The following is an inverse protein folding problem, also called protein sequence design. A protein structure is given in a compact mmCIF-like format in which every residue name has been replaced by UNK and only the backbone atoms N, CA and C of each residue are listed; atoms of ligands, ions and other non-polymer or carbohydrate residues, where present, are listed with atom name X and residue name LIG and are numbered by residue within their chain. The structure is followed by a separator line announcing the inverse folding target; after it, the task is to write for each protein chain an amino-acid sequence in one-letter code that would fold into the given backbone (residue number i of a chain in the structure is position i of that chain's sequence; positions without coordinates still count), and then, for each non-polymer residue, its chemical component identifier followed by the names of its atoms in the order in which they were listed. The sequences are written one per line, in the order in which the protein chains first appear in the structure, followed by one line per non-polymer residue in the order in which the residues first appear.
data_IF_440072909457
#
_entry.id   IF_440072909457
#
_cell.length_a   1.000
_cell.length_b   1.000
_cell.length_c   1.000
_cell.angle_alpha   90.00
_cell.angle_beta   90.00
_cell.angle_gamma   90.00
#
_symmetry.space_group_name_H-M   'P 1'
#
loop_
_entity.id
_entity.type
_entity.pdbx_description
1 polymer ?
#
# COMPACT_ATOMS: atom_id res chain seq x y z
N UNK A 1 23.16 21.38 -36.60
CA UNK A 1 23.11 19.89 -36.71
C UNK A 1 23.95 19.29 -35.89
N UNK A 2 23.92 18.50 -34.95
CA UNK A 2 23.10 17.03 -34.69
C UNK A 2 23.42 17.21 -33.24
N UNK A 3 21.89 16.56 -32.45
CA UNK A 3 21.40 16.09 -31.14
C UNK A 3 21.66 14.40 -31.02
N UNK A 4 22.51 14.44 -29.78
CA UNK A 4 22.00 12.40 -29.03
C UNK A 4 23.06 12.09 -29.33
N UNK A 5 23.15 11.19 -28.15
CA UNK A 5 22.39 10.73 -27.09
C UNK A 5 22.60 10.20 -25.85
N UNK A 6 22.71 10.30 -24.88
CA UNK A 6 22.97 9.98 -23.27
C UNK A 6 21.90 9.17 -23.25
N UNK A 7 22.06 7.65 -23.35
CA UNK A 7 21.39 6.41 -23.03
C UNK A 7 21.21 6.55 -21.61
N UNK A 8 20.19 6.57 -20.95
CA UNK A 8 20.12 6.48 -19.29
C UNK A 8 19.23 4.84 -19.45
N UNK A 9 20.74 4.46 -18.69
CA UNK A 9 20.24 2.92 -18.67
C UNK A 9 19.34 3.34 -17.34
N UNK A 10 17.90 3.05 -17.49
CA UNK A 10 16.91 2.31 -16.55
C UNK A 10 17.27 0.78 -15.94
N UNK A 11 17.46 0.72 -14.74
CA UNK A 11 17.96 -0.17 -14.17
C UNK A 11 16.75 -0.63 -13.94
N UNK A 12 15.46 -1.63 -14.55
CA UNK A 12 14.95 -2.48 -14.45
C UNK A 12 14.95 -3.60 -13.31
N UNK A 13 14.99 -3.73 -12.08
CA UNK A 13 14.99 -5.18 -11.70
C UNK A 13 14.15 -6.31 -12.45
N UNK A 14 15.71 -7.21 -12.95
CA UNK A 14 14.91 -8.44 -14.00
C UNK A 14 13.78 -9.30 -13.21
N UNK A 15 12.74 -9.15 -13.85
CA UNK A 15 11.24 -10.14 -13.66
C UNK A 15 11.55 -11.38 -12.19
N UNK A 16 12.29 -11.82 -12.48
CA UNK A 16 12.68 -13.26 -11.76
C UNK A 16 12.69 -12.55 -10.29
N UNK A 17 13.86 -11.00 -9.85
CA UNK A 17 13.89 -10.78 -8.97
C UNK A 17 12.61 -10.32 -8.12
N UNK A 18 11.97 -9.31 -9.03
CA UNK A 18 10.41 -9.08 -8.89
C UNK A 18 9.72 -10.36 -8.17
N UNK A 19 9.29 -11.46 -8.67
CA UNK A 19 8.70 -12.37 -8.42
C UNK A 19 8.94 -12.91 -7.38
N UNK A 20 10.41 -13.40 -7.29
CA UNK A 20 11.02 -14.00 -5.77
C UNK A 20 10.74 -12.90 -4.63
N UNK A 21 10.86 -11.08 -4.99
CA UNK A 21 10.65 -10.91 -3.93
C UNK A 21 9.26 -10.62 -3.54
N UNK A 22 8.29 -10.37 -4.63
CA UNK A 22 6.90 -10.48 -4.65
C UNK A 22 6.41 -12.05 -3.42
N UNK A 23 7.46 -13.38 -3.45
CA UNK A 23 7.08 -14.61 -2.83
C UNK A 23 7.85 -14.36 -1.13
N UNK A 24 8.71 -13.32 -1.04
CA UNK A 24 9.28 -13.01 -0.01
C UNK A 24 8.00 -12.66 0.74
N UNK A 25 7.46 -11.94 0.18
CA UNK A 25 6.46 -10.54 1.19
C UNK A 25 5.38 -11.13 1.13
N UNK A 26 4.93 -12.22 0.48
CA UNK A 26 3.95 -12.86 0.70
C UNK A 26 3.75 -14.09 1.41
N UNK A 27 4.91 -14.24 2.01
CA UNK A 27 5.51 -15.61 3.02
C UNK A 27 5.35 -14.83 4.12
N UNK A 28 6.13 -13.41 4.45
CA UNK A 28 5.76 -12.80 5.52
C UNK A 28 4.62 -12.37 5.91
N UNK A 29 3.94 -12.13 4.99
CA UNK A 29 2.24 -11.68 5.09
C UNK A 29 1.60 -12.87 5.37
N UNK A 30 1.48 -14.04 4.92
CA UNK A 30 0.14 -14.65 4.79
C UNK A 30 0.25 -15.01 5.81
N UNK A 31 1.18 -16.24 6.85
CA UNK A 31 1.54 -16.94 8.14
C UNK A 31 1.03 -15.70 9.13
N UNK A 32 2.10 -15.24 8.96
CA UNK A 32 1.85 -13.95 10.73
C UNK A 32 0.67 -13.04 10.49
N UNK A 33 0.23 -12.67 9.12
CA UNK A 33 -0.95 -11.45 9.22
C UNK A 33 -2.10 -11.91 9.38
N UNK A 34 -2.58 -12.95 8.20
CA UNK A 34 -4.10 -13.85 8.81
C UNK A 34 -4.43 -14.32 9.96
N UNK A 35 -3.39 -14.16 10.73
CA UNK A 35 -3.34 -14.86 12.03
C UNK A 35 -3.93 -13.67 13.11
N UNK A 36 -2.93 -12.67 13.30
CA UNK A 36 -3.22 -11.54 14.07
C UNK A 36 -4.58 -10.76 13.41
N UNK A 37 -5.15 -10.57 12.40
CA UNK A 37 -5.96 -10.16 11.37
C UNK A 37 -8.00 -10.89 11.88
N UNK A 38 -7.48 -12.18 11.85
CA UNK A 38 -8.49 -13.41 11.89
C UNK A 38 -9.26 -12.86 13.61
N UNK A 39 -8.22 -12.50 14.54
CA UNK A 39 -8.92 -11.95 15.85
C UNK A 39 -9.14 -10.76 16.08
N UNK A 40 -9.12 -9.33 15.27
CA UNK A 40 -9.07 -8.23 15.32
C UNK A 40 -10.53 -7.78 14.38
N UNK A 41 -11.96 -7.15 14.95
CA UNK A 41 -12.49 -7.17 14.40
C UNK A 41 -12.36 -5.89 13.85
N UNK A 42 -11.14 -5.13 13.94
CA UNK A 42 -11.06 -3.56 14.15
C UNK A 42 -9.82 -3.53 12.85
N UNK A 43 -9.09 -2.22 12.52
CA UNK A 43 -8.35 -1.96 11.85
C UNK A 43 -6.61 -2.33 13.10
N UNK A 44 -6.20 -3.07 12.76
CA UNK A 44 -4.81 -3.50 13.49
C UNK A 44 -3.86 -2.22 13.56
N UNK A 45 -3.30 -1.02 14.02
CA UNK A 45 -2.73 -0.13 14.57
C UNK A 45 -1.16 -0.49 13.77
N UNK A 46 -0.82 -1.45 14.96
CA UNK A 46 0.64 -2.19 15.10
C UNK A 46 0.49 -3.01 13.64
N UNK A 47 -0.38 -3.30 13.00
CA UNK A 47 -0.12 -4.08 10.98
C UNK A 47 0.06 -3.03 10.37
N UNK A 48 -0.80 -1.54 10.37
CA UNK A 48 -0.36 -0.75 9.36
C UNK A 48 0.87 -0.06 9.70
N UNK A 49 1.08 -0.11 11.10
CA UNK A 49 2.33 0.88 11.32
C UNK A 49 3.90 -0.40 10.68
N UNK A 50 3.58 -1.78 10.79
CA UNK A 50 4.39 -2.85 10.01
C UNK A 50 4.85 -2.78 8.82
N UNK A 51 3.17 -2.82 8.21
CA UNK A 51 3.46 -2.20 6.53
C UNK A 51 3.90 -0.59 6.43
N UNK A 52 4.07 0.28 7.41
CA UNK A 52 4.57 1.68 7.01
C UNK A 52 6.23 1.36 7.31
N UNK A 53 6.22 0.24 8.13
CA UNK A 53 8.14 0.65 8.42
C UNK A 53 8.66 -0.21 7.47
N UNK A 54 7.85 -1.25 6.49
CA UNK A 54 8.58 -1.94 5.83
C UNK A 54 8.39 -1.07 4.37
N UNK A 55 7.31 -0.26 3.94
CA UNK A 55 7.20 0.47 2.37
C UNK A 55 8.47 1.68 3.07
N UNK A 56 8.46 1.87 4.19
CA UNK A 56 9.66 3.46 4.40
C UNK A 56 10.99 3.03 4.45
N UNK A 57 11.23 1.58 4.52
CA UNK A 57 12.53 1.10 4.68
C UNK A 57 13.18 0.85 3.19
N UNK A 58 12.18 -0.25 2.44
CA UNK A 58 12.19 -1.30 1.14
C UNK A 58 11.03 -1.25 0.36
N UNK A 59 11.09 0.69 -0.04
CA UNK A 59 9.61 1.02 -0.62
C UNK A 59 10.01 -0.10 -2.23
N UNK A 60 11.16 0.12 -3.12
CA UNK A 60 11.54 -0.32 -3.79
C UNK A 60 10.69 -2.11 -4.26
N UNK A 61 10.89 -2.72 -3.45
CA UNK A 61 10.60 -3.75 -3.04
C UNK A 61 9.21 -4.30 -2.25
N UNK A 62 8.78 -3.49 -1.42
CA UNK A 62 7.41 -3.74 -1.23
C UNK A 62 6.31 -3.23 -1.70
N UNK A 63 6.44 -2.00 -2.61
CA UNK A 63 5.14 -0.78 -2.86
C UNK A 63 4.28 -1.72 -3.93
N UNK A 64 5.03 -2.43 -4.99
CA UNK A 64 3.98 -3.12 -5.57
C UNK A 64 3.20 -4.29 -5.51
N UNK A 65 4.24 -5.41 -4.68
CA UNK A 65 3.17 -6.39 -3.53
C UNK A 65 2.35 -5.66 -2.83
N UNK A 66 2.28 -4.12 -2.28
CA UNK A 66 1.06 -4.11 -1.60
C UNK A 66 -0.05 -3.73 -2.39
N UNK A 67 0.49 -2.76 -3.30
CA UNK A 67 -0.60 -2.46 -3.83
C UNK A 67 -1.50 -3.10 -4.55
N UNK A 68 -1.01 -4.88 -5.03
CA UNK A 68 -1.56 -5.66 -5.29
C UNK A 68 -2.31 -6.37 -4.66
N UNK A 69 -1.83 -6.67 -3.00
CA UNK A 69 -2.55 -7.48 -2.15
C UNK A 69 -3.72 -6.48 -2.17
N UNK A 70 -3.51 -4.91 -1.53
CA UNK A 70 -4.37 -4.15 -1.28
C UNK A 70 -6.07 -4.19 -2.18
N UNK A 71 -5.62 -4.22 -3.71
CA UNK A 71 -6.95 -4.43 -4.92
C UNK A 71 -7.26 -5.79 -4.54
N UNK A 72 -6.81 -6.69 -3.97
CA UNK A 72 -7.30 -8.25 -4.15
C UNK A 72 -8.23 -8.05 -2.72
N UNK A 73 -7.37 -7.70 -1.89
CA UNK A 73 -8.25 -7.80 -0.38
C UNK A 73 -9.99 -6.70 -0.75
N UNK A 74 -9.23 -5.80 -1.16
CA UNK A 74 -10.25 -4.60 -1.21
C UNK A 74 -11.84 -5.08 -2.20
N UNK A 75 -11.63 -5.75 -3.14
CA UNK A 75 -12.23 -6.57 -3.62
C UNK A 75 -12.68 -7.65 -3.33
N UNK A 76 -12.64 -8.42 -2.38
CA UNK A 76 -12.61 -9.63 -1.82
C UNK A 76 -14.36 -9.61 -1.30
N UNK A 77 -15.34 -10.80 -1.45
CA UNK A 77 -16.18 -10.62 -0.22
C UNK A 77 -16.23 -10.93 0.68
N UNK A 78 -15.02 -11.14 1.13
CA UNK A 78 -14.78 -11.92 2.49
C UNK A 78 -14.53 -10.71 3.36
N UNK A 79 -15.33 -9.67 4.75
CA UNK A 79 -15.25 -9.03 6.02
C UNK A 79 -13.44 -9.00 6.27
N UNK A 80 -13.18 -9.65 6.26
CA UNK A 80 -11.73 -9.50 7.26
C UNK A 80 -11.08 -9.21 5.70
N UNK A 81 -10.49 -10.01 4.66
CA UNK A 81 -10.03 -9.68 3.67
C UNK A 81 -10.09 -7.89 3.40
N UNK A 82 -11.42 -7.42 3.38
CA UNK A 82 -11.43 -5.93 3.49
C UNK A 82 -11.07 -5.51 4.16
N UNK A 83 -11.29 -5.55 5.14
CA UNK A 83 -10.30 -4.56 6.32
C UNK A 83 -8.79 -4.97 6.48
N UNK A 84 -8.32 -6.43 5.85
CA UNK A 84 -6.75 -5.76 5.63
C UNK A 84 -6.23 -5.30 4.66
N UNK A 85 -7.58 -5.29 3.52
CA UNK A 85 -6.76 -3.81 2.22
C UNK A 85 -6.91 -2.61 2.86
N UNK A 86 -7.64 -2.48 3.83
CA UNK A 86 -8.25 -0.92 4.47
C UNK A 86 -6.55 -0.58 5.21
N UNK A 87 -5.97 -1.34 6.11
CA UNK A 87 -4.70 -1.84 6.58
C UNK A 87 -3.95 -1.61 5.80
N UNK A 88 -3.19 -2.18 4.61
CA UNK A 88 -2.13 -2.12 4.22
C UNK A 88 -2.63 -0.85 3.65
N UNK A 89 -3.78 -0.10 2.97
CA UNK A 89 -3.77 1.09 2.78
C UNK A 89 -2.88 1.84 3.40
N UNK A 90 -3.53 2.26 4.40
CA UNK A 90 -3.14 2.83 5.64
C UNK A 90 -1.49 2.74 5.90
N UNK A 91 -0.87 1.97 5.69
CA UNK A 91 0.30 1.26 6.09
C UNK A 91 0.97 2.18 4.66
N UNK A 92 0.87 1.90 3.71
CA UNK A 92 1.30 1.81 2.23
C UNK A 92 1.55 3.90 2.36
N UNK A 93 0.03 4.46 2.51
CA UNK A 93 0.53 5.71 2.59
C UNK A 93 1.39 6.07 3.18
N UNK A 94 1.40 5.73 4.99
CA UNK A 94 1.76 6.27 5.59
C UNK A 94 2.90 6.03 5.71
N UNK A 95 3.57 4.81 4.95
CA UNK A 95 5.32 4.57 4.82
C UNK A 95 5.79 5.04 3.38
N UNK A 96 5.17 5.82 2.73
CA UNK A 96 5.49 6.70 1.25
C UNK A 96 5.83 7.83 1.79
N UNK A 97 5.77 8.45 3.42
CA UNK A 97 6.74 9.69 3.56
C UNK A 97 7.92 10.33 3.03
N UNK A 98 9.06 9.51 2.92
CA UNK A 98 10.32 9.93 2.50
C UNK A 98 10.26 9.13 0.87
N UNK A 99 9.25 8.93 0.33
CA UNK A 99 9.60 8.68 -1.19
C UNK A 99 10.01 9.84 -1.94
N UNK A 100 10.73 9.58 -3.06
CA UNK A 100 11.13 10.80 -3.87
C UNK A 100 9.55 11.15 -4.23
N UNK A 101 9.43 12.46 -4.99
CA UNK A 101 8.29 12.68 -5.96
C UNK A 101 8.03 11.87 -7.11
N UNK A 102 8.61 11.20 -7.53
CA UNK A 102 8.51 10.46 -8.73
C UNK A 102 7.71 9.27 -8.32
N UNK A 103 8.65 8.78 -7.20
CA UNK A 103 7.50 7.70 -6.50
C UNK A 103 6.35 7.32 -5.85
N UNK A 104 6.17 8.83 -5.33
CA UNK A 104 4.91 9.28 -4.64
C UNK A 104 4.09 9.28 -6.28
N UNK A 105 4.18 10.40 -7.12
CA UNK A 105 3.45 10.40 -7.58
C UNK A 105 2.93 8.78 -8.79
N UNK A 106 3.86 8.02 -8.77
CA UNK A 106 3.55 6.74 -9.32
C UNK A 106 2.31 6.23 -8.14
N UNK A 107 2.55 5.90 -7.26
CA UNK A 107 1.75 5.97 -6.02
C UNK A 107 0.48 6.42 -6.40
N UNK A 108 0.39 7.47 -6.08
CA UNK A 108 -0.81 8.06 -6.51
C UNK A 108 -1.90 7.94 -7.79
N UNK A 109 -1.26 7.77 -8.86
CA UNK A 109 -1.38 7.30 -9.97
C UNK A 109 -1.99 5.64 -10.08
N UNK A 110 -1.15 4.51 -9.36
CA UNK A 110 -1.76 3.77 -8.79
C UNK A 110 -2.89 3.51 -8.06
N UNK A 111 -3.13 4.29 -7.42
CA UNK A 111 -3.77 4.34 -6.08
C UNK A 111 -5.40 5.07 -6.71
N UNK A 112 -5.54 6.66 -6.98
CA UNK A 112 -6.79 6.94 -6.98
C UNK A 112 -7.39 6.73 -7.50
N UNK A 113 -7.60 6.20 -9.02
CA UNK A 113 -9.01 5.73 -9.10
C UNK A 113 -9.12 4.39 -8.75
N UNK A 114 -8.64 3.97 -7.86
CA UNK A 114 -9.47 2.28 -7.06
C UNK A 114 -9.46 2.89 -5.38
N UNK A 115 -9.22 3.72 -5.24
CA UNK A 115 -9.73 4.60 -3.93
C UNK A 115 -10.90 5.11 -3.99
N UNK A 116 -10.94 5.93 -5.07
CA UNK A 116 -12.64 6.15 -5.43
C UNK A 116 -13.30 5.45 -5.55
N UNK A 117 -13.12 4.20 -6.44
CA UNK A 117 -14.40 3.07 -6.45
C UNK A 117 -14.53 2.77 -5.26
N UNK A 118 -13.02 2.56 -4.35
CA UNK A 118 -13.62 1.84 -3.06
C UNK A 118 -14.14 2.55 -2.22
N UNK A 119 -14.52 3.56 -2.28
CA UNK A 119 -15.04 4.84 -1.59
C UNK A 119 -16.82 4.94 -1.89
N UNK A 120 -16.38 4.72 -3.25
CA UNK A 120 -18.17 4.98 -3.77
C UNK A 120 -18.92 3.92 -3.26
N UNK A 121 -18.31 2.67 -3.45
CA UNK A 121 -19.09 1.11 -3.49
C UNK A 121 -18.76 0.74 -1.78
N UNK A 122 -18.47 1.52 -0.61
CA UNK A 122 -18.22 1.29 1.07
C UNK A 122 -19.28 0.88 1.34
N UNK A 123 -19.34 0.11 2.17
CA UNK A 123 -20.66 -0.44 2.60
C UNK A 123 -20.69 0.23 3.78
N UNK A 124 -21.86 0.92 4.39
CA UNK A 124 -22.15 2.13 5.36
C UNK A 124 -21.07 1.05 6.83
N UNK A 125 -21.00 -0.23 6.81
CA UNK A 125 -20.36 -1.28 7.92
C UNK A 125 -18.80 -1.07 7.80
N UNK A 126 -18.28 -0.58 7.31
CA UNK A 126 -16.72 -0.20 7.10
C UNK A 126 -16.16 1.31 7.08
N UNK A 127 -16.60 2.18 7.38
CA UNK A 127 -16.73 3.41 7.44
C UNK A 127 -16.12 3.73 8.29
N UNK A 128 -15.84 3.13 9.90
CA UNK A 128 -15.24 2.96 10.79
C UNK A 128 -13.87 3.00 10.57
N UNK A 129 -13.46 1.53 10.02
CA UNK A 129 -12.43 1.31 9.23
C UNK A 129 -11.51 2.37 8.93
N UNK A 130 -12.16 2.83 7.43
CA UNK A 130 -11.55 3.89 6.74
C UNK A 130 -11.30 5.03 7.75
N UNK A 131 -11.79 5.48 8.66
CA UNK A 131 -11.52 6.41 9.47
C UNK A 131 -10.63 6.13 10.63
N UNK A 132 -10.43 5.05 11.31
CA UNK A 132 -9.02 4.43 11.68
C UNK A 132 -8.29 4.99 10.67
N UNK A 133 -8.24 4.28 9.38
CA UNK A 133 -6.90 4.33 8.73
C UNK A 133 -6.36 5.78 8.70
N UNK A 134 -7.50 6.58 8.09
CA UNK A 134 -7.35 8.09 7.72
C UNK A 134 -6.69 8.49 9.31
N UNK A 135 -7.06 8.52 10.16
CA UNK A 135 -6.43 8.52 11.54
C UNK A 135 -4.86 8.38 11.56
N UNK A 136 -4.77 7.05 11.27
CA UNK A 136 -3.30 6.37 11.14
C UNK A 136 -2.37 7.08 10.63
N UNK A 137 -2.87 7.33 8.78
CA UNK A 137 -1.98 7.93 7.72
C UNK A 137 -1.69 9.36 8.26
N UNK A 138 -2.71 10.15 8.68
CA UNK A 138 -2.58 11.81 8.99
C UNK A 138 -1.61 11.91 10.23
N UNK A 139 -1.77 10.54 11.42
CA UNK A 139 -1.21 10.92 12.85
C UNK A 139 0.54 11.16 12.23
N UNK A 140 0.78 12.84 13.20
CA UNK A 140 2.34 13.37 12.87
C UNK A 140 2.66 13.45 11.26
N UNK A 141 1.65 13.63 10.76
CA UNK A 141 2.36 13.92 9.18
C UNK A 141 1.50 15.24 8.55
N UNK A 142 1.95 15.62 7.40
CA UNK A 142 1.83 16.94 6.74
C UNK A 142 0.53 16.26 5.65
N UNK A 143 -0.52 16.95 6.48
CA UNK A 143 -2.02 16.75 5.09
C UNK A 143 -1.76 16.78 4.07
N UNK A 144 -0.78 18.12 3.64
CA UNK A 144 -0.44 18.73 1.90
C UNK A 144 0.18 17.30 1.09
N UNK A 145 0.75 16.60 1.90
CA UNK A 145 1.66 15.41 1.31
C UNK A 145 0.08 14.58 0.14
N UNK A 146 -0.89 14.09 0.81
CA UNK A 146 -1.59 13.52 0.39
C UNK A 146 -2.59 14.28 -0.32
N UNK A 147 -2.82 14.45 -1.71
CA UNK A 147 -3.36 15.38 -2.66
C UNK A 147 -4.97 14.01 -3.31
N UNK A 148 -4.65 12.51 -2.99
CA UNK A 148 -5.91 11.97 -3.03
C UNK A 148 -6.50 12.06 -1.85
#
# INVERSE_FOLDING_TARGET
MTKSGVKKVIIGAPKAEADRNAGIVEWMFMDYFKTTCTYLERVNPKLGLFVAQLCHNFSDLCAGPFIELFEEYLTSENKIDKKIGIVMFAGLARGSKYWSCDKYDNLEKALSAKLLNAWETMPPAFLSHWAEACSLILAKQDIRRYKW
#
